data_IF_419250360744
#
_entry.id   IF_419250360744
#
_cell.length_a   1.000
_cell.length_b   1.000
_cell.length_c   1.000
_cell.angle_alpha   90.00
_cell.angle_beta   90.00
_cell.angle_gamma   90.00
#
_symmetry.space_group_name_H-M   'P 1'
#
loop_
_entity.id
_entity.type
_entity.pdbx_description
1 polymer ?
#
# COMPACT_ATOMS: atom_id res chain seq x y z
N UNK A 1 15.73 -0.61 -3.23
CA UNK A 1 14.55 -1.79 -3.57
C UNK A 1 14.72 -2.28 -2.57
N UNK A 2 13.69 -2.87 -1.98
CA UNK A 2 12.89 -3.43 -0.51
C UNK A 2 12.57 -5.35 -0.94
N UNK A 3 14.00 -5.93 -0.65
CA UNK A 3 13.41 -7.32 -0.42
C UNK A 3 13.53 -7.80 0.39
N UNK A 4 12.47 -8.80 0.89
CA UNK A 4 11.88 -9.94 2.01
C UNK A 4 12.20 -11.16 1.88
N UNK A 5 12.97 -11.72 2.68
CA UNK A 5 13.18 -13.35 2.59
C UNK A 5 13.02 -14.01 4.06
N UNK A 6 12.02 -14.72 3.78
CA UNK A 6 11.68 -15.86 4.96
C UNK A 6 12.19 -16.82 4.61
N UNK A 7 13.50 -17.15 4.95
CA UNK A 7 14.47 -18.54 5.45
C UNK A 7 13.87 -19.47 6.42
N UNK A 8 13.23 -20.42 5.75
CA UNK A 8 12.90 -21.60 6.89
C UNK A 8 12.51 -21.36 7.81
N UNK A 9 11.45 -20.35 7.88
CA UNK A 9 10.87 -19.40 9.50
C UNK A 9 9.64 -20.32 9.74
N UNK A 10 9.89 -20.85 11.47
CA UNK A 10 8.76 -21.28 12.27
C UNK A 10 7.99 -20.49 13.07
N UNK A 11 7.14 -20.74 13.68
CA UNK A 11 6.64 -20.31 14.36
C UNK A 11 5.78 -21.03 15.45
N UNK A 12 5.95 -21.09 16.51
CA UNK A 12 5.67 -22.01 17.90
C UNK A 12 5.21 -21.47 19.17
N UNK A 13 4.22 -21.81 19.58
CA UNK A 13 3.92 -21.44 21.02
C UNK A 13 3.82 -22.50 22.19
N UNK A 14 4.79 -22.81 22.79
CA UNK A 14 4.77 -24.14 23.48
C UNK A 14 5.25 -25.09 22.46
N UNK A 15 4.10 -25.97 22.41
CA UNK A 15 3.88 -27.41 22.13
C UNK A 15 2.80 -26.86 20.44
N UNK A 16 2.46 -25.59 20.28
CA UNK A 16 1.41 -25.24 19.22
C UNK A 16 2.45 -24.64 18.17
N UNK A 17 2.29 -25.27 16.60
CA UNK A 17 3.14 -25.28 16.11
C UNK A 17 1.88 -24.01 14.80
N UNK A 18 2.28 -22.78 14.75
CA UNK A 18 1.24 -21.68 13.76
C UNK A 18 1.66 -22.23 12.43
N UNK A 19 3.27 -21.51 12.57
CA UNK A 19 3.63 -21.80 10.98
C UNK A 19 5.36 -22.66 11.10
N UNK A 20 5.43 -23.44 9.65
CA UNK A 20 5.92 -24.17 9.41
C UNK A 20 6.62 -24.28 8.04
N UNK A 21 7.65 -23.91 8.29
CA UNK A 21 9.11 -23.99 7.02
C UNK A 21 8.73 -22.60 6.39
N UNK A 22 8.36 -21.82 6.67
CA UNK A 22 7.59 -20.60 5.03
C UNK A 22 9.12 -20.35 5.13
N UNK A 23 9.35 -20.56 3.39
CA UNK A 23 10.00 -19.99 2.84
C UNK A 23 9.50 -18.83 1.55
N UNK A 24 10.23 -18.12 1.59
CA UNK A 24 9.61 -16.90 0.63
C UNK A 24 10.63 -15.71 0.48
N UNK A 25 10.94 -15.32 -0.76
CA UNK A 25 11.15 -14.18 -1.27
C UNK A 25 10.19 -12.79 -1.82
N UNK A 26 9.98 -11.74 -1.22
CA UNK A 26 9.10 -10.50 -1.72
C UNK A 26 10.12 -9.97 -2.69
N UNK A 27 10.27 -9.43 -3.40
CA UNK A 27 10.32 -8.21 -4.71
C UNK A 27 10.01 -6.91 -4.22
N UNK A 28 11.04 -6.00 -4.39
CA UNK A 28 10.46 -5.14 -4.16
C UNK A 28 9.17 -3.89 -5.40
N UNK A 29 8.41 -3.45 -4.59
CA UNK A 29 6.66 -2.97 -5.27
C UNK A 29 6.27 -4.22 -5.69
N UNK A 30 6.33 -5.25 -5.12
CA UNK A 30 5.38 -5.97 -5.23
C UNK A 30 4.06 -6.21 -4.05
N UNK A 31 2.96 -6.63 -4.87
CA UNK A 31 1.37 -6.66 -3.86
C UNK A 31 1.13 -8.22 -3.68
N UNK A 32 2.10 -8.85 -2.24
CA UNK A 32 1.18 -9.78 -2.03
C UNK A 32 -0.13 -10.26 -0.94
N UNK A 33 -0.53 -10.61 -1.85
CA UNK A 33 -2.00 -11.32 -1.43
C UNK A 33 -1.84 -12.92 -0.35
N UNK A 34 -1.80 -12.90 0.90
CA UNK A 34 -1.91 -14.00 2.02
C UNK A 34 -3.06 -14.41 1.94
N UNK A 35 -3.73 -15.50 1.35
CA UNK A 35 -4.96 -16.40 1.71
C UNK A 35 -4.98 -17.81 2.49
N UNK A 36 -5.73 -18.01 3.20
CA UNK A 36 -6.12 -19.27 3.81
C UNK A 36 -7.20 -19.07 4.81
N UNK A 37 -7.65 -20.15 5.45
CA UNK A 37 -8.88 -20.45 6.20
C UNK A 37 -8.55 -19.53 7.79
N UNK A 38 -9.46 -19.51 8.39
CA UNK A 38 -8.99 -19.24 9.61
C UNK A 38 -8.43 -19.78 10.95
N UNK A 39 -7.28 -19.23 11.29
CA UNK A 39 -6.42 -20.15 12.31
C UNK A 39 -5.40 -20.45 11.30
N UNK A 40 -5.18 -20.26 10.05
CA UNK A 40 -3.81 -20.69 9.10
C UNK A 40 -2.45 -19.71 9.86
N UNK A 41 -2.54 -19.23 10.70
CA UNK A 41 -1.38 -18.21 10.86
C UNK A 41 -1.38 -17.17 10.32
N UNK A 42 -2.30 -16.51 9.33
CA UNK A 42 -2.13 -15.31 8.47
C UNK A 42 -1.80 -14.17 9.70
N UNK A 43 -2.23 -13.74 10.55
CA UNK A 43 -2.28 -13.00 11.47
C UNK A 43 -0.76 -12.65 12.07
N UNK A 44 0.20 -14.06 12.25
CA UNK A 44 1.22 -14.31 13.06
C UNK A 44 1.96 -14.28 11.96
N UNK A 45 1.95 -14.51 10.48
CA UNK A 45 2.79 -14.45 9.79
C UNK A 45 3.39 -12.64 9.83
N UNK A 46 2.12 -11.49 9.64
CA UNK A 46 2.18 -10.20 9.69
C UNK A 46 2.70 -9.95 10.85
N UNK A 47 2.32 -10.10 12.17
CA UNK A 47 3.15 -10.53 13.00
C UNK A 47 4.23 -10.17 13.24
N UNK A 48 5.27 -11.37 12.28
CA UNK A 48 6.52 -11.55 12.68
C UNK A 48 7.29 -10.78 11.48
N UNK A 49 6.64 -10.24 10.51
CA UNK A 49 6.85 -8.89 9.59
C UNK A 49 6.90 -7.66 9.99
N UNK A 50 6.03 -7.32 11.22
CA UNK A 50 6.22 -6.36 12.17
C UNK A 50 7.34 -6.29 13.36
N UNK A 51 7.87 -7.60 13.13
CA UNK A 51 8.65 -7.80 14.10
C UNK A 51 7.93 -7.72 15.73
N UNK A 52 6.70 -7.68 15.91
CA UNK A 52 5.71 -7.85 17.15
C UNK A 52 6.14 -8.51 17.80
N UNK A 53 6.22 -10.37 16.74
CA UNK A 53 7.08 -11.51 17.47
C UNK A 53 7.96 -12.34 16.34
N UNK A 54 8.87 -12.68 17.52
CA UNK A 54 10.54 -13.33 16.64
C UNK A 54 9.88 -14.68 15.95
N UNK A 55 10.27 -14.96 14.78
CA UNK A 55 10.54 -16.37 14.70
C UNK A 55 10.84 -17.34 15.90
N UNK A 56 10.60 -18.89 15.61
CA UNK A 56 11.07 -19.70 16.70
C UNK A 56 12.26 -20.34 16.36
N UNK A 57 11.83 -20.50 14.87
CA UNK A 57 13.33 -21.07 13.81
C UNK A 57 13.48 -20.22 12.75
N UNK A 58 14.36 -20.09 12.34
CA UNK A 58 14.45 -19.64 10.65
C UNK A 58 15.36 -17.73 10.70
N UNK A 59 14.79 -17.35 9.68
CA UNK A 59 15.16 -15.67 9.79
C UNK A 59 14.92 -15.16 8.92
N UNK A 60 14.20 -14.12 9.37
CA UNK A 60 13.61 -13.16 8.22
C UNK A 60 14.50 -12.07 8.00
N UNK A 61 14.93 -11.30 6.51
CA UNK A 61 15.86 -10.77 6.44
C UNK A 61 14.94 -9.51 5.58
N UNK A 62 15.74 -8.25 5.88
CA UNK A 62 14.98 -6.98 4.69
C UNK A 62 16.00 -6.14 4.25
N UNK A 63 16.20 -6.12 3.23
CA UNK A 63 17.39 -5.75 2.58
C UNK A 63 18.65 -6.56 2.59
N UNK A 64 18.40 -7.80 3.17
CA UNK A 64 19.99 -8.85 3.56
C UNK A 64 20.20 -8.60 4.93
N UNK A 65 19.71 -7.92 5.52
CA UNK A 65 19.70 -7.60 6.95
C UNK A 65 18.53 -8.34 7.69
N UNK A 66 19.19 -9.08 8.68
CA UNK A 66 18.02 -9.60 9.60
C UNK A 66 17.50 -8.76 9.87
N UNK A 67 15.96 -9.06 9.79
CA UNK A 67 14.61 -8.08 11.02
C UNK A 67 15.04 -7.40 12.05
N UNK A 68 15.01 -6.03 12.15
CA UNK A 68 14.81 -5.29 13.12
C UNK A 68 14.31 -5.93 14.51
N UNK A 69 14.34 -6.51 15.85
CA UNK A 69 13.41 -7.04 16.52
C UNK A 69 12.42 -6.63 17.07
N UNK A 70 12.52 -4.81 17.19
CA UNK A 70 11.75 -4.03 17.73
C UNK A 70 10.54 -3.73 16.11
N UNK A 71 9.39 -3.09 16.25
CA UNK A 71 8.66 -2.63 14.78
C UNK A 71 9.53 -0.89 14.74
N UNK A 72 9.87 -1.05 13.42
CA UNK A 72 10.39 0.29 12.85
C UNK A 72 8.93 1.11 12.29
N UNK A 73 9.42 2.01 11.76
CA UNK A 73 8.85 3.35 10.95
C UNK A 73 9.17 2.71 9.41
N UNK A 74 9.92 1.74 8.65
CA UNK A 74 9.53 1.20 7.71
C UNK A 74 8.63 0.24 6.97
N UNK A 75 7.64 -0.22 8.22
CA UNK A 75 6.69 -0.88 8.12
C UNK A 75 5.11 -0.48 8.68
N UNK A 76 4.42 0.02 8.01
CA UNK A 76 3.08 0.52 8.00
C UNK A 76 1.83 -0.83 8.75
N UNK A 77 1.18 -0.57 9.60
CA UNK A 77 0.26 -1.50 9.27
C UNK A 77 -1.23 -0.95 9.47
N UNK A 78 -2.26 -1.74 8.98
CA UNK A 78 -3.50 -1.54 9.18
C UNK A 78 -4.61 -2.97 9.27
N UNK A 79 -4.76 -2.62 10.42
CA UNK A 79 -5.40 -4.32 11.14
C UNK A 79 -7.01 -4.14 11.02
N UNK A 80 -7.42 -5.06 10.82
CA UNK A 80 -9.24 -5.31 10.73
C UNK A 80 -9.98 -4.54 11.85
N UNK A 81 -9.95 -4.05 12.69
CA UNK A 81 -9.72 -3.56 13.70
C UNK A 81 -9.05 -2.16 13.57
N UNK A 82 -9.82 -1.09 13.59
CA UNK A 82 -8.79 0.39 13.00
C UNK A 82 -8.19 0.92 14.50
N UNK A 83 -7.26 0.55 14.22
CA UNK A 83 -6.06 1.59 15.36
C UNK A 83 -6.50 3.12 15.15
N UNK A 84 -7.43 3.39 14.95
CA UNK A 84 -7.12 4.75 15.50
C UNK A 84 -7.21 5.45 16.63
N UNK A 85 -7.07 6.47 16.89
CA UNK A 85 -7.11 6.71 18.56
C UNK A 85 -8.56 7.63 18.83
N UNK A 86 -9.47 7.36 19.57
CA UNK A 86 -10.89 7.76 19.23
C UNK A 86 -10.80 9.43 20.13
N UNK A 87 -9.85 9.39 20.82
CA UNK A 87 -9.79 11.62 21.63
C UNK A 87 -8.80 12.21 20.75
N UNK A 88 -8.21 11.84 19.70
CA UNK A 88 -7.71 12.60 18.56
C UNK A 88 -8.55 13.04 17.56
N UNK A 89 -8.62 14.31 17.33
CA UNK A 89 -9.17 14.64 15.87
C UNK A 89 -8.59 13.46 14.51
N UNK A 90 -9.40 13.69 13.22
CA UNK A 90 -8.78 12.61 12.06
C UNK A 90 -7.25 13.74 12.15
N UNK A 91 -6.86 14.60 11.52
CA UNK A 91 -5.76 15.26 11.65
C UNK A 91 -4.97 14.87 12.72
N UNK A 92 -5.40 14.74 13.96
CA UNK A 92 -4.35 14.46 15.27
C UNK A 92 -4.08 13.42 14.86
N UNK A 93 -4.66 11.86 14.37
CA UNK A 93 -4.34 10.87 14.10
C UNK A 93 -3.34 10.78 13.15
N UNK A 94 -3.67 11.37 11.96
CA UNK A 94 -2.67 10.90 11.34
C UNK A 94 -0.74 11.66 11.36
N UNK A 95 -0.79 13.08 12.11
CA UNK A 95 0.11 13.59 12.87
C UNK A 95 0.65 13.07 13.99
N UNK A 96 0.25 11.90 14.12
CA UNK A 96 1.02 11.69 15.39
C UNK A 96 1.92 10.75 15.25
N UNK A 97 2.37 9.84 14.11
CA UNK A 97 3.29 9.24 13.78
C UNK A 97 4.58 10.13 13.85
N UNK A 98 4.80 11.10 12.93
CA UNK A 98 5.91 12.02 12.91
C UNK A 98 6.14 12.98 13.85
N UNK A 99 4.49 13.37 14.86
CA UNK A 99 4.99 13.86 16.06
C UNK A 99 6.01 12.94 17.09
N UNK A 100 5.85 11.79 17.67
CA UNK A 100 6.39 10.49 18.11
C UNK A 100 7.80 10.96 17.22
N UNK A 101 7.88 10.34 16.41
CA UNK A 101 9.34 10.30 15.60
C UNK A 101 10.54 11.48 15.62
N UNK A 102 9.76 12.71 15.75
CA UNK A 102 10.50 13.93 15.96
C UNK A 102 11.18 14.34 17.20
N UNK A 103 9.34 13.90 18.02
CA UNK A 103 9.93 13.92 19.30
C UNK A 103 9.16 13.04 20.77
N UNK A 104 10.19 11.99 21.02
CA UNK A 104 9.69 11.12 21.58
C UNK A 104 9.72 10.74 22.86
N UNK A 105 10.04 11.99 23.67
CA UNK A 105 9.70 12.65 25.03
C UNK A 105 8.34 13.47 24.96
N UNK A 106 8.43 13.84 24.30
CA UNK A 106 7.22 15.33 24.45
C UNK A 106 6.18 15.06 23.69
N UNK A 107 6.26 14.54 22.58
CA UNK A 107 5.23 13.84 21.37
C UNK A 107 4.58 15.12 21.22
N UNK A 108 5.13 16.36 21.12
CA UNK A 108 4.67 17.78 20.79
C UNK A 108 5.56 18.41 19.57
N UNK A 109 5.28 18.70 18.29
CA UNK A 109 6.22 19.52 17.21
C UNK A 109 5.47 21.41 17.42
N UNK A 110 6.45 22.21 17.21
CA UNK A 110 6.31 23.55 17.23
C UNK A 110 6.99 24.18 16.19
N UNK A 111 6.07 25.45 16.04
CA UNK A 111 6.67 26.30 14.77
C UNK A 111 6.63 25.78 13.68
N UNK A 112 7.72 25.86 12.62
CA UNK A 112 7.93 25.44 11.18
C UNK A 112 8.07 24.02 11.20
N UNK A 113 8.38 23.11 12.54
CA UNK A 113 8.32 21.97 11.99
C UNK A 113 6.80 20.73 12.67
N UNK A 114 5.90 21.80 13.02
CA UNK A 114 4.33 21.42 13.04
C UNK A 114 3.64 21.44 11.55
N UNK A 115 3.96 23.09 11.03
CA UNK A 115 3.51 23.18 10.52
C UNK A 115 3.11 22.23 8.73
N UNK A 116 4.70 22.11 8.89
CA UNK A 116 5.37 20.97 7.57
C UNK A 116 4.97 19.63 7.75
N UNK A 117 4.38 19.10 8.99
CA UNK A 117 3.87 17.93 9.56
C UNK A 117 2.19 18.16 9.07
N UNK A 118 1.54 19.28 9.31
CA UNK A 118 0.37 19.30 9.26
C UNK A 118 0.09 19.71 7.91
N UNK A 119 0.51 20.32 7.16
CA UNK A 119 0.49 20.67 5.27
C UNK A 119 0.73 19.05 5.05
N UNK A 120 1.69 18.12 5.23
CA UNK A 120 1.79 16.78 4.89
C UNK A 120 0.86 16.33 5.10
N UNK A 121 -0.01 15.78 6.43
CA UNK A 121 -1.11 15.26 6.85
C UNK A 121 -2.39 15.72 5.97
N UNK A 122 -2.34 17.15 6.00
CA UNK A 122 -3.78 17.57 5.08
C UNK A 122 -3.40 17.08 3.73
N UNK A 123 -2.42 17.06 3.28
CA UNK A 123 -2.16 16.42 1.33
C UNK A 123 -2.74 15.05 1.78
N UNK A 124 -2.22 14.25 2.73
CA UNK A 124 -2.50 12.54 2.65
C UNK A 124 -4.28 12.45 2.77
N UNK A 125 -4.56 13.60 3.86
CA UNK A 125 -6.13 13.83 3.93
C UNK A 125 -6.99 14.01 2.82
N UNK A 126 -6.34 14.70 1.95
CA UNK A 126 -7.43 15.10 0.61
C UNK A 126 -6.88 13.62 0.00
N UNK A 127 -6.18 13.03 -0.12
CA UNK A 127 -5.75 12.13 -1.34
C UNK A 127 -6.84 10.44 -0.75
N UNK A 128 -7.40 10.50 0.48
CA UNK A 128 -7.93 9.86 0.81
C UNK A 128 -9.44 9.97 1.38
N UNK A 129 -9.62 11.04 0.36
CA UNK A 129 -11.21 12.22 0.76
C UNK A 129 -11.45 12.24 2.27
N UNK A 130 -10.49 12.60 3.00
CA UNK A 130 -11.04 13.16 4.89
C UNK A 130 -10.92 14.22 4.86
N UNK A 131 -10.04 15.20 3.90
CA UNK A 131 -9.97 16.84 4.50
C UNK A 131 -10.92 17.40 5.26
N UNK A 132 -12.07 17.51 4.63
CA UNK A 132 -12.98 18.46 4.82
C UNK A 132 -13.56 17.88 6.46
N UNK A 133 -13.53 16.59 6.75
CA UNK A 133 -13.35 16.00 7.93
C UNK A 133 -12.61 15.89 9.25
N UNK A 134 -11.03 16.99 8.67
CA UNK A 134 -9.85 16.84 9.53
C UNK A 134 -10.15 17.40 11.08
N UNK A 135 -11.14 17.84 11.59
CA UNK A 135 -11.49 18.10 12.83
C UNK A 135 -12.23 17.40 13.73
N UNK A 136 -13.29 16.54 13.00
CA UNK A 136 -13.72 15.73 13.61
C UNK A 136 -13.08 14.47 14.06
N UNK A 137 -13.64 13.97 15.17
CA UNK A 137 -12.90 12.82 15.50
C UNK A 137 -13.88 11.43 14.93
N UNK A 138 -12.89 10.01 15.26
CA UNK A 138 -13.42 9.00 14.59
C UNK A 138 -14.99 8.40 14.68
N UNK A 139 -15.30 8.75 16.46
CA UNK A 139 -16.51 8.59 16.01
C UNK A 139 -17.77 8.95 15.51
N UNK A 140 -17.38 9.78 14.82
CA UNK A 140 -18.12 10.96 14.05
C UNK A 140 -18.12 10.23 12.54
N UNK A 141 -17.49 9.39 11.74
CA UNK A 141 -16.43 8.64 10.69
C UNK A 141 -17.60 7.51 10.41
N UNK A 142 -18.26 7.32 9.23
CA UNK A 142 -18.02 5.65 8.90
C UNK A 142 -16.76 4.88 9.32
N UNK A 143 -17.33 3.64 9.04
CA UNK A 143 -17.01 2.43 8.71
C UNK A 143 -15.00 2.88 7.78
N UNK A 144 -16.00 3.07 6.58
CA UNK A 144 -14.48 2.93 5.24
C UNK A 144 -14.24 4.22 5.64
N UNK A 145 -14.69 5.23 6.05
CA UNK A 145 -14.00 7.04 6.32
C UNK A 145 -12.99 6.45 7.56
N UNK A 146 -13.07 5.50 8.60
CA UNK A 146 -12.39 5.05 9.78
C UNK A 146 -10.87 4.60 8.83
N UNK A 147 -11.46 3.15 8.19
CA UNK A 147 -10.43 2.77 7.42
C UNK A 147 -9.42 3.81 6.53
N UNK A 148 -9.83 4.77 5.77
CA UNK A 148 -9.19 5.39 5.01
C UNK A 148 -8.22 6.40 6.11
N UNK A 149 -8.92 6.69 7.37
CA UNK A 149 -7.77 7.26 8.50
C UNK A 149 -6.72 6.89 8.73
N UNK A 150 -6.92 5.26 8.84
CA UNK A 150 -6.04 4.31 9.39
C UNK A 150 -5.02 4.00 8.50
N UNK A 151 -5.29 3.71 7.50
CA UNK A 151 -4.44 4.09 5.99
C UNK A 151 -3.46 5.37 5.68
N UNK A 152 -4.07 6.40 6.05
CA UNK A 152 -3.57 7.75 5.98
C UNK A 152 -2.92 8.10 7.05
N UNK A 153 -2.70 7.33 8.42
CA UNK A 153 -1.76 7.20 9.40
C UNK A 153 -0.77 5.76 9.23
N UNK A 154 -1.25 5.06 8.45
CA UNK A 154 -0.19 4.36 8.42
C UNK A 154 0.98 4.85 7.24
N UNK A 155 0.96 5.54 6.28
CA UNK A 155 1.62 6.32 4.97
C UNK A 155 2.00 7.22 4.80
N UNK A 156 1.78 8.36 6.19
CA UNK A 156 2.38 9.33 6.85
C UNK A 156 3.58 9.29 6.78
N UNK A 157 4.31 8.30 7.89
CA UNK A 157 5.43 7.76 7.57
C UNK A 157 6.24 7.24 6.60
N UNK A 158 5.57 6.97 5.60
CA UNK A 158 6.18 6.37 3.90
C UNK A 158 6.98 5.41 4.57
N UNK A 159 6.29 4.43 4.70
CA UNK A 159 6.60 2.56 4.89
C UNK A 159 7.40 2.28 3.44
N UNK A 160 8.44 1.31 3.64
CA UNK A 160 9.23 0.67 2.62
C UNK A 160 7.64 -0.29 2.30
N UNK A 161 7.29 -1.12 3.65
CA UNK A 161 6.38 -2.53 3.67
C UNK A 161 4.57 -1.78 4.06
N UNK A 162 3.82 -1.83 3.45
CA UNK A 162 2.52 -1.62 4.27
C UNK A 162 1.51 -3.36 4.55
N UNK A 163 1.69 -3.22 5.54
CA UNK A 163 1.08 -4.65 6.15
C UNK A 163 -0.65 -4.17 6.20
N UNK A 164 -1.58 -5.02 6.13
CA UNK A 164 -2.88 -5.39 5.80
C UNK A 164 -3.52 -6.16 6.56
N UNK A 165 -4.11 -5.99 6.92
CA UNK A 165 -4.88 -7.29 8.22
C UNK A 165 -6.34 -7.03 7.84
N UNK A 166 -6.67 -8.37 6.75
CA UNK A 166 -8.08 -8.14 6.24
C UNK A 166 -8.88 -6.77 6.29
N UNK A 167 -8.45 -5.90 5.52
CA UNK A 167 -8.49 -4.52 5.14
C UNK A 167 -9.86 -4.05 5.17
N UNK A 168 -10.74 -5.33 4.11
CA UNK A 168 -11.76 -4.52 3.51
C UNK A 168 -13.03 -5.25 4.09
N UNK A 169 -12.70 -6.43 4.68
CA UNK A 169 -13.79 -7.39 5.37
C UNK A 169 -15.18 -6.76 5.94
N UNK A 170 -15.28 -5.69 7.06
CA UNK A 170 -16.41 -4.91 7.33
C UNK A 170 -17.19 -4.04 6.30
N UNK A 171 -16.33 -3.79 5.32
CA UNK A 171 -16.99 -2.27 4.18
C UNK A 171 -18.01 -3.63 3.59
N UNK A 172 -19.16 -2.67 3.21
CA UNK A 172 -20.28 -2.79 1.77
C UNK A 172 -19.40 -2.38 0.86
N UNK A 173 -20.12 -3.31 0.06
CA UNK A 173 -19.65 -3.30 -1.28
C UNK A 173 -19.30 -2.17 -2.26
N UNK A 174 -20.00 -1.45 -2.08
CA UNK A 174 -19.57 0.08 -3.18
C UNK A 174 -18.33 0.71 -1.90
N UNK A 175 -18.18 1.04 -0.79
CA UNK A 175 -17.07 1.24 -0.35
C UNK A 175 -15.92 0.30 -0.38
N UNK A 176 -15.95 -0.91 -0.24
CA UNK A 176 -14.92 -1.76 -0.49
C UNK A 176 -14.23 -1.67 -2.30
N UNK A 177 -15.08 -1.20 -3.02
CA UNK A 177 -14.34 -0.58 -4.29
C UNK A 177 -13.79 0.21 -4.38
N UNK A 178 -13.87 1.23 -4.18
CA UNK A 178 -13.53 2.63 -3.66
C UNK A 178 -12.31 2.53 -2.66
N UNK A 179 -12.21 1.55 -1.72
CA UNK A 179 -10.79 1.15 -1.04
C UNK A 179 -9.69 0.78 -2.08
N UNK A 180 -10.20 -0.39 -2.87
CA UNK A 180 -9.63 -1.20 -3.67
C UNK A 180 -9.47 -0.12 -4.62
N UNK A 181 -9.43 0.78 -5.05
CA UNK A 181 -8.99 1.80 -6.14
C UNK A 181 -7.92 2.73 -5.01
N UNK A 182 -8.52 3.06 -4.29
CA UNK A 182 -7.47 3.61 -3.97
C UNK A 182 -6.10 3.41 -3.13
N UNK A 183 -6.20 1.93 -2.94
CA UNK A 183 -5.15 1.37 -2.34
C UNK A 183 -3.96 0.75 -3.40
N UNK A 184 -4.47 0.53 -4.88
CA UNK A 184 -4.31 0.08 -5.88
C UNK A 184 -3.22 1.77 -6.54
N UNK A 185 -3.93 2.75 -6.69
CA UNK A 185 -3.41 3.91 -6.73
C UNK A 185 -2.16 4.26 -5.34
N UNK A 186 -2.18 4.55 -4.61
CA UNK A 186 -1.49 4.51 -3.69
C UNK A 186 -0.04 3.34 -3.62
N UNK A 187 -0.26 2.43 -4.25
CA UNK A 187 0.70 1.31 -4.28
C UNK A 187 1.46 2.02 -5.60
N UNK A 188 0.62 2.59 -6.73
CA UNK A 188 1.56 2.12 -7.88
C UNK A 188 2.20 3.83 -7.61
N UNK A 189 1.55 4.45 -6.91
CA UNK A 189 2.15 6.04 -6.54
C UNK A 189 3.72 5.99 -5.64
N UNK A 190 3.61 5.12 -5.02
CA UNK A 190 4.61 4.49 -3.23
C UNK A 190 5.74 4.27 -3.95
N UNK A 191 5.81 3.09 -4.70
CA UNK A 191 6.40 2.05 -5.02
C UNK A 191 7.19 1.62 -3.78
N UNK A 192 6.13 1.40 -2.88
CA UNK A 192 5.82 0.80 -1.70
C UNK A 192 5.80 -1.30 -1.83
N UNK A 193 6.22 -1.81 -1.23
CA UNK A 193 5.97 -3.66 -1.12
C UNK A 193 4.36 -3.41 0.04
N UNK A 194 3.61 -4.17 -0.62
CA UNK A 194 2.44 -4.24 0.27
C UNK A 194 1.78 -5.98 0.76
N UNK A 195 1.54 -5.92 1.49
CA UNK A 195 1.51 -7.80 2.00
C UNK A 195 -0.17 -7.48 2.16
N UNK A 196 -1.12 -8.22 1.79
CA UNK A 196 -2.15 -7.95 2.56
C UNK A 196 -2.84 -9.53 2.34
N UNK A 197 -3.43 -9.66 4.14
CA UNK A 197 -4.34 -10.96 4.16
C UNK A 197 -5.71 -10.77 3.89
N UNK A 198 -5.91 -11.63 3.27
CA UNK A 198 -7.32 -11.59 3.03
C UNK A 198 -7.59 -13.04 3.17
N UNK A 199 -9.57 -13.56 3.37
CA UNK A 199 -9.55 -14.63 3.15
C UNK A 199 -10.82 -14.23 1.48
N UNK A 200 -10.83 -13.48 1.01
CA UNK A 200 -11.60 -12.99 0.26
C UNK A 200 -11.05 -13.60 -1.43
N UNK A 201 -11.06 -14.51 -1.84
CA UNK A 201 -10.13 -14.78 -2.96
C UNK A 201 -9.90 -13.73 -4.18
N UNK A 202 -11.76 -13.28 -4.39
CA UNK A 202 -11.92 -12.55 -5.77
C UNK A 202 -10.58 -11.28 -5.42
N UNK A 203 -10.41 -11.07 -4.24
CA UNK A 203 -10.07 -9.64 -3.66
C UNK A 203 -8.39 -9.82 -3.50
N UNK A 204 -8.20 -11.06 -3.56
CA UNK A 204 -6.47 -11.36 -3.65
C UNK A 204 -6.04 -11.15 -4.85
N UNK A 205 -6.50 -11.79 -6.01
CA UNK A 205 -6.74 -11.94 -7.55
C UNK A 205 -6.70 -10.67 -8.11
N UNK A 206 -7.61 -9.34 -7.61
CA UNK A 206 -7.80 -7.95 -7.89
C UNK A 206 -6.37 -7.39 -8.13
N UNK A 207 -6.19 -7.28 -6.47
CA UNK A 207 -5.38 -6.47 -5.70
C UNK A 207 -4.00 -6.84 -6.06
N UNK A 208 -3.66 -8.30 -5.49
CA UNK A 208 -2.57 -8.90 -5.96
C UNK A 208 -1.45 -8.95 -7.07
N UNK A 209 -0.32 -8.79 -6.95
CA UNK A 209 0.46 -9.18 -7.76
C UNK A 209 0.91 -10.74 -8.07
N UNK A 210 0.85 -11.30 -6.94
CA UNK A 210 1.47 -12.30 -6.28
C UNK A 210 0.37 -12.59 -5.11
N UNK A 211 0.26 -13.92 -5.03
CA UNK A 211 -1.14 -14.63 -4.47
C UNK A 211 -0.86 -15.65 -3.82
N UNK A 212 -0.61 -16.01 -2.32
CA UNK A 212 -0.04 -17.38 -1.83
C UNK A 212 -1.18 -17.67 -0.74
N UNK A 213 -1.47 -19.60 -1.32
CA UNK A 213 -1.65 -19.97 0.22
C UNK A 213 -0.94 -20.08 1.24
N UNK A 214 -1.15 -20.34 2.17
CA UNK A 214 -0.96 -20.82 3.59
C UNK A 214 -2.15 -21.43 4.29
N UNK A 215 -1.76 -22.66 4.84
CA UNK A 215 -2.50 -24.08 4.54
C UNK A 215 -1.81 -24.79 5.70
N UNK A 216 -2.48 -25.19 7.03
CA UNK A 216 -2.06 -26.99 7.33
C UNK A 216 -1.83 -28.04 6.32
N UNK A 217 -1.19 -28.62 5.87
CA UNK A 217 -1.24 -29.80 4.55
C UNK A 217 -1.08 -30.86 5.53
N UNK A 218 -0.46 -31.14 7.22
CA UNK A 218 -1.08 -32.53 7.66
C UNK A 218 -1.73 -32.07 8.97
N UNK A 219 -2.73 -33.06 9.18
CA UNK A 219 -3.40 -33.00 10.29
C UNK A 219 -3.45 -34.32 10.90
N UNK A 220 -2.93 -34.28 12.34
CA UNK A 220 -3.27 -35.06 13.24
C UNK A 220 -4.38 -35.24 14.25
N UNK A 221 -5.28 -35.69 14.09
CA UNK A 221 -6.82 -35.50 14.72
C UNK A 221 -6.26 -35.97 16.48
N UNK A 222 -5.22 -36.39 16.88
CA UNK A 222 -5.22 -36.87 18.52
C UNK A 222 -3.99 -35.61 18.81
N UNK A 223 -3.28 -34.62 18.10
CA UNK A 223 -2.65 -33.63 18.44
C UNK A 223 -2.17 -33.03 17.37
N UNK A 224 -3.62 -31.82 17.04
CA UNK A 224 -4.16 -30.73 16.24
C UNK A 224 -2.75 -30.00 15.89
N UNK A 225 -2.70 -29.27 17.03
CA UNK A 225 -0.90 -28.44 17.02
C UNK A 225 -0.15 -28.87 16.73
N UNK A 226 0.53 -30.15 16.34
CA UNK A 226 1.92 -30.77 15.86
C UNK A 226 2.18 -30.27 14.88
N UNK A 227 1.73 -29.89 13.48
CA UNK A 227 1.79 -29.53 12.33
C UNK A 227 1.40 -28.19 11.83
N UNK A 228 2.19 -26.85 11.96
CA UNK A 228 1.54 -25.45 11.59
C UNK A 228 1.50 -25.36 9.75
N UNK A 229 0.88 -24.62 9.87
CA UNK A 229 0.60 -23.57 8.35
C UNK A 229 2.12 -23.42 7.60
N UNK A 230 1.66 -23.99 6.27
CA UNK A 230 3.21 -23.27 5.49
C UNK A 230 2.34 -23.35 3.85
N UNK A 231 3.26 -22.41 3.16
CA UNK A 231 3.07 -22.11 1.84
C UNK A 231 2.50 -23.60 0.62
N UNK A 232 1.28 -23.46 0.73
CA UNK A 232 0.64 -24.31 -0.38
C UNK A 232 0.86 -24.41 -1.42
N UNK A 233 0.66 -23.27 -2.00
CA UNK A 233 0.67 -22.75 -3.52
C UNK A 233 1.09 -20.94 -3.45
N UNK A 234 1.23 -20.86 -4.71
CA UNK A 234 2.25 -19.50 -4.95
C UNK A 234 2.46 -19.26 -6.69
N UNK A 235 1.34 -18.09 -7.18
CA UNK A 235 0.54 -17.62 -8.09
C UNK A 235 1.12 -16.57 -8.62
N UNK A 236 2.17 -16.27 -9.63
CA UNK A 236 2.21 -14.85 -10.19
C UNK A 236 0.39 -14.24 -10.53
N UNK A 237 -0.21 -13.47 -10.33
CA UNK A 237 -1.22 -12.86 -10.47
C UNK A 237 -1.32 -11.49 -11.25
N UNK A 238 -2.10 -11.81 -12.13
CA UNK A 238 -1.89 -10.36 -13.19
C UNK A 238 -3.06 -9.35 -12.25
N UNK A 239 -2.62 -8.22 -11.82
CA UNK A 239 -3.01 -7.40 -10.96
C UNK A 239 -4.45 -6.41 -11.95
N UNK A 240 -5.47 -6.85 -11.75
CA UNK A 240 -7.02 -6.28 -12.98
C UNK A 240 -7.01 -4.93 -12.77
N UNK A 241 -6.96 -4.51 -11.16
CA UNK A 241 -6.92 -3.02 -11.25
C UNK A 241 -5.55 -2.17 -11.66
N UNK A 242 -4.51 -2.44 -11.32
CA UNK A 242 -3.43 -1.82 -11.93
C UNK A 242 -3.22 -2.20 -13.70
N UNK A 243 -4.23 -2.95 -14.26
CA UNK A 243 -3.91 -2.72 -15.34
C UNK A 243 -5.32 -1.70 -16.48
N UNK A 244 -6.24 -2.15 -15.33
CA UNK A 244 -7.43 -0.71 -15.66
C UNK A 244 -7.08 1.07 -15.51
N UNK A 245 -5.83 0.87 -14.66
CA UNK A 245 -5.87 2.33 -14.40
C UNK A 245 -4.81 2.71 -15.40
N UNK A 246 -3.62 1.49 -16.14
CA UNK A 246 -2.63 1.74 -16.83
C UNK A 246 -3.51 1.97 -18.56
N UNK A 247 -4.56 1.24 -18.86
CA UNK A 247 -5.56 1.27 -20.33
C UNK A 247 -6.06 3.04 -20.29
N UNK A 248 -6.33 3.40 -18.84
CA UNK A 248 -7.20 4.30 -18.89
C UNK A 248 -6.23 5.44 -18.99
N UNK A 249 -5.02 5.68 -18.13
CA UNK A 249 -4.49 6.41 -18.64
C UNK A 249 -3.53 7.02 -19.39
N UNK A 250 -3.44 5.75 -20.70
CA UNK A 250 -3.06 5.58 -22.24
C UNK A 250 -4.11 5.54 -22.76
N UNK A 251 -5.43 5.62 -22.72
CA UNK A 251 -6.56 6.14 -23.74
C UNK A 251 -6.44 7.49 -23.67
N UNK A 252 -6.40 8.01 -22.04
CA UNK A 252 -6.36 9.41 -21.60
C UNK A 252 -5.05 10.49 -22.02
N UNK A 253 -4.25 9.76 -22.44
CA UNK A 253 -2.97 10.36 -22.93
C UNK A 253 -2.88 10.20 -24.78
N UNK A 254 -3.84 9.40 -24.86
CA UNK A 254 -4.47 9.16 -26.71
C UNK A 254 -5.29 10.28 -27.16
N UNK A 255 -6.27 10.72 -25.85
CA UNK A 255 -7.16 11.56 -26.13
C UNK A 255 -6.83 12.83 -25.58
N UNK A 256 -5.80 13.61 -25.40
CA UNK A 256 -5.31 14.70 -25.14
C UNK A 256 -4.21 14.55 -26.33
N UNK A 257 -3.73 14.05 -26.92
CA UNK A 257 -2.73 13.97 -28.06
C UNK A 257 -4.25 14.47 -29.18
N UNK A 258 -4.77 13.65 -29.61
CA UNK A 258 -5.99 13.98 -30.27
C UNK A 258 -6.53 14.93 -30.34
N UNK A 259 -6.62 16.07 -29.24
CA UNK A 259 -7.26 17.20 -28.80
C UNK A 259 -6.06 18.17 -29.34
N UNK A 260 -5.20 18.01 -29.27
CA UNK A 260 -4.44 19.32 -30.07
C UNK A 260 -4.40 19.74 -31.38
N UNK A 261 -5.26 20.95 -31.84
CA UNK A 261 -5.36 21.15 -32.85
C UNK A 261 -3.90 20.98 -33.86
N UNK A 262 -4.12 20.01 -34.94
CA UNK A 262 -3.29 20.16 -35.84
C UNK A 262 -2.38 21.70 -36.77
N UNK A 263 -3.54 22.68 -36.63
CA UNK A 263 -2.99 24.26 -36.78
C UNK A 263 -1.76 24.41 -36.46
N UNK A 264 -0.24 24.03 -35.47
CA UNK A 264 0.42 24.69 -35.47
C UNK A 264 2.06 24.35 -36.02
N UNK A 265 1.87 23.40 -37.07
CA UNK A 265 2.36 23.13 -38.10
C UNK A 265 2.81 23.23 -39.55
N UNK A 266 2.10 24.00 -39.62
CA UNK A 266 2.20 25.08 -41.55
C UNK A 266 2.35 26.75 -41.48
N UNK A 267 3.50 27.49 -41.07
CA UNK A 267 3.83 28.01 -41.28
C UNK A 267 5.30 28.37 -41.32
N UNK A 268 6.10 28.11 -41.66
CA UNK A 268 8.10 28.47 -41.57
C UNK A 268 8.57 27.65 -43.10
N UNK A 269 8.22 28.26 -44.18
CA UNK A 269 8.67 27.91 -45.21
C UNK A 269 8.42 28.38 -46.68
N UNK A 270 8.52 29.64 -46.75
CA UNK A 270 8.95 30.30 -48.41
C UNK A 270 8.90 31.77 -48.49
N UNK A 271 10.46 32.38 -47.67
CA UNK A 271 10.95 33.86 -48.74
C UNK A 271 12.47 33.58 -48.24
N UNK A 272 12.73 33.05 -50.00
CA UNK A 272 13.75 33.61 -50.18
C UNK A 272 14.16 33.30 -51.57
N UNK A 273 14.21 33.83 -52.72
CA UNK A 273 14.93 34.28 -53.87
C UNK A 273 14.14 34.70 -54.79
N UNK A 274 14.83 36.21 -55.16
CA UNK A 274 14.62 36.55 -56.94
C UNK A 274 14.37 37.75 -56.65
N UNK A 275 15.68 38.45 -56.95
CA UNK A 275 15.25 39.63 -58.00
C UNK A 275 14.76 39.99 -58.90
N UNK A 276 14.65 41.21 -59.63
CA UNK A 276 15.12 42.07 -60.44
C UNK A 276 14.16 42.49 -61.59
N UNK A 277 13.59 43.71 -61.63
CA UNK A 277 13.78 44.22 -62.91
C UNK A 277 12.69 44.91 -63.49
N UNK A 278 12.72 46.68 -63.94
CA UNK A 278 12.43 47.18 -64.86
C UNK A 278 10.95 47.73 -65.04
N UNK A 279 10.47 48.62 -65.07
CA UNK A 279 10.27 49.52 -65.84
C UNK A 279 8.90 49.52 -66.49
N UNK A 280 8.56 50.83 -66.31
CA UNK A 280 7.86 51.84 -67.03
C UNK A 280 6.54 51.91 -67.35
N UNK A 281 5.87 53.48 -67.20
CA UNK A 281 5.06 53.82 -68.29
C UNK A 281 3.23 53.50 -68.13
N UNK A 282 2.94 54.77 -67.48
CA UNK A 282 1.90 55.82 -67.94
C UNK A 282 0.45 54.83 -67.81
N UNK A 283 -0.15 55.65 -67.65
CA UNK A 283 -1.24 57.32 -67.33
C UNK A 283 -2.07 57.31 -66.16
#
# INVERSE_FOLDING_TARGET
MTQIIFDNVWKEYGAHIVLERINLTLDDHEFLAVIGPSGAGKTTFLRLLLSQEAPTRGRILIDGEPIAPEPTADRGVVFQRYSVFPHRTVLGNVMMGPQWAASPMLGRLFGARRRMVEERAMALLTRVGLAEHAEKYPAQLSGGMQQRLALAQALIMKPKVLLLDEPFGALDPGTRKQMHELVSELWEENAMTIVMVTHDLPEAFLLGTRVIAVERRRNDPQAPERFGATIVSDFEAKCAVARASRRFEAERARLRLSLVPQDSLSDDSLSAGGSSAAALVKD
#
